data_IF_945374859330
#
_entry.id   IF_945374859330
#
_cell.length_a   1.000
_cell.length_b   1.000
_cell.length_c   1.000
_cell.angle_alpha   90.00
_cell.angle_beta   90.00
_cell.angle_gamma   90.00
#
_symmetry.space_group_name_H-M   'P 1'
#
loop_
_entity.id
_entity.type
_entity.pdbx_description
1 polymer ?
#
# COMPACT_ATOMS: atom_id res chain seq x y z
N UNK A 1 -4.09 16.19 -10.65
CA UNK A 1 -4.15 14.89 -9.69
C UNK A 1 -4.45 14.00 -10.86
N UNK A 2 -3.87 13.06 -11.08
CA UNK A 2 -3.82 11.88 -11.97
C UNK A 2 -3.72 10.29 -11.03
N UNK A 3 -5.11 9.42 -11.25
CA UNK A 3 -5.26 8.46 -10.82
C UNK A 3 -4.38 7.65 -11.82
N UNK A 4 -3.23 7.00 -11.68
CA UNK A 4 -2.27 5.95 -12.09
C UNK A 4 -2.93 4.35 -11.78
N UNK A 5 -3.38 4.13 -10.66
CA UNK A 5 -4.16 2.97 -10.60
C UNK A 5 -5.45 3.02 -9.89
N UNK A 6 -5.91 2.05 -9.87
CA UNK A 6 -7.70 1.73 -9.47
C UNK A 6 -7.70 0.27 -8.76
N UNK A 7 -8.15 0.13 -7.89
CA UNK A 7 -8.31 -1.49 -7.64
C UNK A 7 -9.66 -1.04 -6.83
N UNK A 8 -10.65 -2.07 -7.17
CA UNK A 8 -11.77 -2.11 -6.83
C UNK A 8 -12.16 -2.83 -5.21
N UNK A 9 -11.38 -3.70 -5.14
CA UNK A 9 -11.57 -4.74 -3.57
C UNK A 9 -9.61 -4.91 -3.26
N UNK A 10 -9.59 -4.32 -2.33
CA UNK A 10 -8.56 -4.71 -1.55
C UNK A 10 -8.77 -5.09 0.00
N UNK A 11 -7.74 -5.86 0.20
CA UNK A 11 -7.63 -6.07 1.43
C UNK A 11 -6.67 -5.89 2.92
N UNK A 12 -6.86 -5.37 3.76
CA UNK A 12 -5.97 -4.10 4.93
C UNK A 12 -5.98 -5.89 5.88
N UNK A 13 -4.53 -6.00 6.21
CA UNK A 13 -4.44 -7.14 7.61
C UNK A 13 -3.36 -6.33 8.44
N UNK A 14 -3.25 -6.49 9.85
CA UNK A 14 -2.63 -6.21 10.88
C UNK A 14 -1.18 -6.90 10.34
N UNK A 15 -0.04 -5.61 10.74
CA UNK A 15 1.08 -6.54 10.01
C UNK A 15 1.64 -6.68 11.67
N UNK A 16 2.21 -7.56 12.11
CA UNK A 16 3.21 -7.70 13.79
C UNK A 16 4.55 -6.75 13.40
N UNK A 17 4.52 -6.05 14.61
CA UNK A 17 5.75 -4.93 14.89
C UNK A 17 7.02 -5.62 14.67
N UNK A 18 7.64 -5.19 13.39
CA UNK A 18 8.99 -5.67 13.69
C UNK A 18 10.02 -6.08 14.54
N UNK A 19 10.66 -7.43 14.47
CA UNK A 19 11.58 -8.32 15.77
C UNK A 19 13.02 -8.31 15.49
N UNK A 20 13.02 -8.78 13.95
CA UNK A 20 14.03 -8.43 13.23
C UNK A 20 14.13 -8.16 11.94
N UNK A 21 15.61 -8.27 11.69
CA UNK A 21 15.84 -7.89 10.32
C UNK A 21 15.13 -8.52 8.87
N UNK A 22 14.68 -10.47 9.78
CA UNK A 22 13.66 -10.82 8.47
C UNK A 22 12.82 -10.42 7.80
N UNK A 23 12.55 -10.29 6.78
CA UNK A 23 11.56 -9.40 5.44
C UNK A 23 10.02 -10.36 5.97
N UNK A 24 9.27 -9.46 5.41
CA UNK A 24 7.63 -9.83 5.77
C UNK A 24 7.09 -10.97 5.11
N UNK A 25 6.34 -11.63 5.86
CA UNK A 25 5.95 -13.00 5.63
C UNK A 25 4.28 -12.91 6.00
N UNK A 26 3.28 -13.33 5.03
CA UNK A 26 2.09 -13.04 5.20
C UNK A 26 1.87 -13.89 6.29
N UNK A 27 2.27 -15.38 6.39
CA UNK A 27 1.76 -16.11 7.24
C UNK A 27 2.04 -16.23 8.30
N UNK A 28 2.77 -14.64 8.77
CA UNK A 28 2.71 -14.27 10.39
C UNK A 28 1.88 -13.27 10.34
N UNK A 29 1.07 -12.84 9.48
CA UNK A 29 -0.13 -11.50 9.56
C UNK A 29 -1.00 -12.59 10.74
N UNK A 30 -1.52 -13.76 10.33
CA UNK A 30 -2.79 -14.33 11.00
C UNK A 30 -3.34 -15.00 10.32
N UNK A 31 -4.63 -15.11 10.63
CA UNK A 31 -5.73 -15.53 9.29
C UNK A 31 -6.05 -14.52 8.50
N UNK A 32 -5.43 -15.00 7.15
CA UNK A 32 -5.43 -13.88 6.08
C UNK A 32 -6.56 -14.20 5.76
N UNK A 33 -7.91 -15.18 6.00
CA UNK A 33 -8.89 -15.24 5.53
C UNK A 33 -10.25 -13.97 6.32
N UNK A 34 -9.78 -13.48 7.51
CA UNK A 34 -10.08 -12.29 8.12
C UNK A 34 -9.79 -11.47 7.76
N UNK A 35 -9.63 -10.24 6.74
CA UNK A 35 -9.55 -8.93 6.34
C UNK A 35 -9.88 -7.91 7.91
N UNK A 36 -8.53 -7.05 8.31
CA UNK A 36 -9.18 -6.09 9.18
C UNK A 36 -10.02 -5.46 8.59
N UNK A 37 -9.81 -4.55 7.10
CA UNK A 37 -10.66 -3.43 6.61
C UNK A 37 -10.63 -4.10 5.00
N UNK A 38 -12.04 -3.76 4.28
CA UNK A 38 -12.00 -4.39 2.93
C UNK A 38 -12.44 -3.11 2.19
N UNK A 39 -11.73 -2.59 0.89
CA UNK A 39 -12.35 -1.03 0.01
C UNK A 39 -11.64 -1.15 -1.33
N UNK A 40 -11.55 -0.05 -1.36
CA UNK A 40 -11.17 0.30 -2.96
C UNK A 40 -8.93 1.12 -1.97
N UNK A 41 -8.56 0.71 -3.35
CA UNK A 41 -6.86 1.45 -3.72
C UNK A 41 -7.32 2.08 -4.76
N UNK A 42 -6.64 3.42 -4.63
CA UNK A 42 -6.49 4.26 -5.55
C UNK A 42 -4.85 4.60 -5.54
N UNK A 43 -4.30 4.56 -6.63
CA UNK A 43 -2.57 5.21 -6.67
C UNK A 43 -2.76 6.42 -7.74
N UNK A 44 -2.39 7.48 -6.87
CA UNK A 44 -2.85 8.77 -7.12
C UNK A 44 -1.00 9.36 -7.53
N UNK A 45 -1.06 10.10 -8.71
CA UNK A 45 0.30 10.96 -8.94
C UNK A 45 0.12 12.67 -9.02
N UNK A 46 0.53 13.11 -8.10
CA UNK A 46 0.69 14.79 -7.90
C UNK A 46 1.83 15.46 -8.69
N UNK A 47 2.12 16.20 -9.08
CA UNK A 47 3.35 16.71 -9.73
C UNK A 47 4.76 16.24 -9.38
N UNK A 48 4.88 14.69 -9.60
CA UNK A 48 5.98 13.75 -9.60
C UNK A 48 6.22 13.18 -8.29
N UNK A 49 4.99 13.22 -7.68
CA UNK A 49 5.44 12.64 -6.01
C UNK A 49 3.64 11.63 -6.17
N UNK A 50 3.97 10.35 -5.86
CA UNK A 50 2.97 9.50 -5.92
C UNK A 50 2.40 9.34 -4.46
N UNK A 51 1.11 8.95 -4.24
CA UNK A 51 0.35 8.62 -3.06
C UNK A 51 -0.34 7.70 -3.59
N UNK A 52 -0.19 6.38 -2.22
CA UNK A 52 -1.52 5.07 -2.25
C UNK A 52 -2.13 5.81 -1.31
N UNK A 53 -3.83 5.60 -1.78
CA UNK A 53 -4.69 6.18 -0.74
C UNK A 53 -6.18 4.89 -0.77
N UNK A 54 -6.44 4.38 0.39
CA UNK A 54 -6.99 3.65 0.40
C UNK A 54 -8.35 4.09 1.05
N UNK A 55 -9.62 3.67 -0.04
CA UNK A 55 -10.79 4.59 0.20
C UNK A 55 -11.85 3.39 0.70
N UNK A 56 -12.67 3.46 1.37
CA UNK A 56 -14.45 2.99 1.75
C UNK A 56 -14.73 2.65 0.23
N UNK A 57 -15.19 1.59 -0.26
CA UNK A 57 -15.97 1.51 -1.65
C UNK A 57 -17.34 2.17 -1.17
N UNK A 58 -17.91 1.96 -0.57
CA UNK A 58 -19.84 2.70 -0.53
C UNK A 58 -19.18 3.99 -0.49
N UNK A 59 -18.64 4.80 0.79
CA UNK A 59 -18.74 6.05 1.22
C UNK A 59 -17.63 6.58 0.47
N UNK A 60 -16.66 6.45 0.25
CA UNK A 60 -15.11 7.30 -0.43
C UNK A 60 -14.78 7.56 0.49
N UNK A 61 -14.58 7.23 1.84
CA UNK A 61 -13.93 7.82 3.12
C UNK A 61 -12.59 7.72 3.14
N UNK A 62 -11.18 8.35 3.24
CA UNK A 62 -9.86 8.06 3.07
C UNK A 62 -9.97 7.14 4.51
N UNK A 63 -9.30 6.06 4.39
CA UNK A 63 -9.44 5.18 5.56
C UNK A 63 -7.61 5.31 5.85
N UNK A 64 -7.06 5.61 5.17
CA UNK A 64 -5.52 5.44 5.04
C UNK A 64 -4.58 6.29 3.73
N UNK A 65 -3.52 7.08 4.08
CA UNK A 65 -2.53 7.66 2.66
C UNK A 65 -1.28 7.02 3.51
N UNK A 66 -0.51 6.58 2.42
CA UNK A 66 0.35 6.22 2.10
C UNK A 66 1.60 7.10 1.22
N UNK A 67 2.15 8.08 1.76
CA UNK A 67 2.88 8.50 0.48
C UNK A 67 3.83 7.83 -0.16
N UNK A 68 4.24 7.84 -1.21
CA UNK A 68 5.51 6.93 -2.03
C UNK A 68 6.92 8.06 -1.56
N UNK A 69 7.71 7.25 -0.71
CA UNK A 69 9.46 7.89 -0.96
C UNK A 69 10.08 7.02 -1.59
N UNK A 70 10.88 7.87 -2.65
CA UNK A 70 11.87 7.80 -3.19
C UNK A 70 12.75 6.83 -2.52
N UNK A 71 13.10 6.43 -1.46
CA UNK A 71 14.38 5.71 -0.17
C UNK A 71 13.73 4.39 -0.25
N UNK A 72 12.79 3.98 -0.78
CA UNK A 72 12.42 2.73 -1.23
C UNK A 72 12.00 1.91 0.17
N UNK A 73 11.06 2.58 1.40
CA UNK A 73 11.14 1.42 2.22
C UNK A 73 9.18 1.87 2.40
N UNK A 74 8.55 2.74 1.70
CA UNK A 74 7.42 3.05 1.73
C UNK A 74 6.42 1.87 1.41
N UNK A 75 7.25 0.79 0.91
CA UNK A 75 6.01 -0.36 -0.03
C UNK A 75 7.11 -1.68 -0.31
N UNK A 76 7.09 -2.45 0.72
CA UNK A 76 7.67 -3.24 0.48
C UNK A 76 6.85 -5.08 0.64
N UNK A 77 8.02 -5.66 -0.64
CA UNK A 77 6.82 -7.11 -0.98
C UNK A 77 6.83 -8.04 -0.19
N UNK A 78 6.17 -9.05 0.28
CA UNK A 78 5.99 -10.31 1.44
C UNK A 78 6.87 -11.37 0.18
N UNK A 79 7.63 -11.87 1.44
CA UNK A 79 8.63 -13.33 0.57
C UNK A 79 7.91 -14.42 0.30
N UNK A 80 7.31 -15.04 0.90
CA UNK A 80 6.27 -15.94 0.84
C UNK A 80 4.93 -15.57 -0.42
N UNK A 81 4.43 -14.72 -0.60
CA UNK A 81 3.80 -14.17 -1.27
C UNK A 81 3.97 -12.87 -2.51
N UNK A 82 3.44 -12.85 -3.88
CA UNK A 82 3.78 -11.83 -4.45
C UNK A 82 2.31 -11.05 -4.23
N UNK A 83 0.85 -11.77 -3.90
CA UNK A 83 -0.25 -10.91 -3.65
C UNK A 83 -0.55 -10.49 -2.46
N UNK A 84 0.62 -10.01 -1.74
CA UNK A 84 0.54 -9.55 -0.12
C UNK A 84 1.67 -8.51 -0.15
N UNK A 85 1.21 -6.99 0.52
CA UNK A 85 2.55 -5.95 -0.03
C UNK A 85 2.33 -5.16 1.66
N UNK A 86 3.25 -4.52 2.12
CA UNK A 86 3.60 -4.16 3.62
C UNK A 86 3.65 -2.70 2.82
N UNK A 87 2.80 -1.63 3.28
CA UNK A 87 2.75 -0.51 2.76
C UNK A 87 2.68 0.33 4.02
N UNK A 88 3.75 1.20 4.30
CA UNK A 88 3.74 2.56 5.13
C UNK A 88 2.78 3.24 5.15
N UNK A 89 1.91 3.39 5.89
CA UNK A 89 0.93 4.55 6.11
C UNK A 89 0.85 5.91 6.72
N UNK A 90 0.76 6.67 6.97
CA UNK A 90 0.72 7.64 7.14
C UNK A 90 -0.70 7.93 8.11
N UNK A 91 -0.34 7.91 9.37
CA UNK A 91 -2.19 8.84 10.11
C UNK A 91 -1.96 9.92 11.01
N UNK A 92 -2.57 10.75 10.23
CA UNK A 92 -2.56 12.57 10.70
C UNK A 92 -3.78 12.20 11.84
N UNK A 93 -3.99 11.42 12.96
CA UNK A 93 -4.38 11.79 14.34
C UNK A 93 -4.00 12.35 14.97
N UNK A 94 -5.03 13.78 15.50
CA UNK A 94 -4.51 14.82 16.58
C UNK A 94 -3.27 15.41 16.08
N UNK A 95 -2.95 15.46 14.90
CA UNK A 95 -1.60 16.60 14.71
C UNK A 95 -0.24 16.04 14.64
N UNK A 96 -0.08 14.50 15.27
CA UNK A 96 0.82 13.70 15.48
C UNK A 96 1.09 13.12 14.22
N UNK A 97 1.72 13.53 12.81
CA UNK A 97 2.59 12.31 12.47
C UNK A 97 2.94 10.82 12.46
N UNK A 98 2.18 10.42 12.90
CA UNK A 98 2.37 8.66 13.30
C UNK A 98 2.01 7.63 12.26
N UNK A 99 3.47 6.78 11.85
CA UNK A 99 3.75 5.91 10.89
C UNK A 99 3.14 4.57 11.15
N UNK A 100 2.83 3.87 10.51
CA UNK A 100 2.30 2.31 10.61
C UNK A 100 2.69 1.58 9.90
N UNK A 101 2.53 0.27 9.91
CA UNK A 101 2.81 -0.91 8.66
C UNK A 101 1.81 -1.79 8.88
N UNK A 102 1.14 -1.72 7.23
CA UNK A 102 -0.04 -2.38 7.13
C UNK A 102 0.39 -3.57 6.26
N UNK A 103 -0.49 -4.54 6.05
CA UNK A 103 -0.38 -5.61 5.23
C UNK A 103 -1.55 -4.97 4.28
N UNK A 104 -1.13 -5.35 2.23
CA UNK A 104 -2.44 -5.14 2.02
C UNK A 104 -2.32 -6.26 0.66
N UNK A 105 -3.61 -6.92 0.46
CA UNK A 105 -3.81 -8.35 -0.48
C UNK A 105 -4.97 -7.43 -1.09
N UNK A 106 -4.28 -8.32 -2.41
CA UNK A 106 -4.73 -7.42 -3.64
C UNK A 106 -5.39 -9.05 -4.42
N UNK A 107 -6.65 -8.97 -5.06
CA UNK A 107 -7.07 -10.01 -5.19
C UNK A 107 -6.67 -10.11 -6.54
N UNK A 108 -6.12 -11.75 -7.11
CA UNK A 108 -5.13 -11.87 -8.62
C UNK A 108 -5.69 -11.67 -9.63
N UNK A 109 -7.18 -10.96 -10.00
CA UNK A 109 -7.78 -9.78 -10.99
C UNK A 109 -7.27 -8.76 -11.13
N UNK A 110 -6.51 -8.27 -10.13
CA UNK A 110 -5.80 -6.89 -10.04
C UNK A 110 -4.50 -7.35 -10.58
N UNK A 111 -4.71 -8.06 -12.07
CA UNK A 111 -2.84 -8.35 -12.20
C UNK A 111 -2.36 -7.72 -12.73
N UNK A 112 -0.86 -7.66 -12.10
CA UNK A 112 0.07 -7.13 -11.99
C UNK A 112 0.52 -5.66 -12.33
N UNK A 113 0.88 -5.01 -11.99
CA UNK A 113 2.09 -4.50 -11.79
C UNK A 113 2.59 -2.72 -10.64
N UNK A 114 0.83 -2.41 -10.55
CA UNK A 114 1.01 -0.86 -9.96
C UNK A 114 2.27 -0.82 -8.68
N UNK A 115 1.86 -1.69 -7.73
CA UNK A 115 2.76 -1.03 -6.63
C UNK A 115 3.80 -1.27 -6.29
N UNK A 116 4.60 -2.42 -7.19
CA UNK A 116 5.78 -2.79 -7.29
C UNK A 116 6.74 -1.88 -8.86
N UNK A 117 5.45 -1.62 -9.85
CA UNK A 117 6.49 -1.21 -10.82
C UNK A 117 6.01 0.36 -11.13
N UNK A 118 5.21 0.89 -10.25
CA UNK A 118 4.98 2.33 -10.27
C UNK A 118 6.24 3.14 -9.24
N UNK A 119 7.04 1.89 -9.00
CA UNK A 119 8.35 2.36 -8.20
C UNK A 119 9.56 2.48 -9.46
N UNK A 120 9.29 2.09 -11.00
CA UNK A 120 9.17 2.42 -11.72
C UNK A 120 8.84 3.69 -12.34
N UNK A 121 7.97 3.97 -12.34
CA UNK A 121 6.66 5.08 -13.10
C UNK A 121 7.07 6.40 -12.21
N UNK A 122 6.85 6.28 -11.25
CA UNK A 122 7.39 7.57 -10.42
C UNK A 122 8.88 8.41 -10.41
N UNK A 123 9.35 6.76 -10.21
CA UNK A 123 11.20 6.97 -10.68
C UNK A 123 11.71 7.45 -11.92
N UNK A 124 10.73 7.45 -12.84
CA UNK A 124 11.33 7.16 -14.78
C UNK A 124 11.36 8.45 -15.08
N UNK A 125 12.52 8.94 -15.04
CA UNK A 125 12.82 10.08 -15.68
C UNK A 125 12.10 10.53 -16.83
N UNK A 126 11.60 11.63 -16.92
CA UNK A 126 11.35 12.51 -17.93
C UNK A 126 12.70 13.31 -18.04
N UNK A 127 14.44 12.22 -18.89
CA UNK A 127 15.08 12.93 -19.26
C UNK A 127 14.34 13.80 -20.51
N UNK A 128 14.37 14.64 -20.55
CA UNK A 128 14.12 15.34 -21.90
C UNK A 128 15.55 15.11 -22.68
#
# INVERSE_FOLDING_TARGET
>A
MSTLFLVQTCHVYRVPPRTSAAGYRAAEWGDTSKPLWTGRLRVLEHAGLCEIRLEDASSGELFASCPYDVTGKSVESVLDSSRYYVIRVESNENGSKRHAFIGIGVSRHARQCAVASDQKVCGTNRKL
#
